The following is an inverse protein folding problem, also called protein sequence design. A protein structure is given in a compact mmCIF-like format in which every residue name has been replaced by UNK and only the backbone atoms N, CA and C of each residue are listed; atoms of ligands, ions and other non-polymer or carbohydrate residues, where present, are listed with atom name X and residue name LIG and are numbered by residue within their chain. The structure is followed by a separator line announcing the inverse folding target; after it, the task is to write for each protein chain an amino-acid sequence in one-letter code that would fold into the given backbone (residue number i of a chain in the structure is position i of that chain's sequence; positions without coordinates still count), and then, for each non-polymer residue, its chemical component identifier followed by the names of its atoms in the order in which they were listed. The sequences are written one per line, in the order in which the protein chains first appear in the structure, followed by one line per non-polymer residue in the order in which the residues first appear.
data_IF_147386063269
#
_entry.id   IF_147386063269
#
_cell.length_a   1.000
_cell.length_b   1.000
_cell.length_c   1.000
_cell.angle_alpha   90.00
_cell.angle_beta   90.00
_cell.angle_gamma   90.00
#
_symmetry.space_group_name_H-M   'P 1'
#
loop_
_entity.id
_entity.type
_entity.pdbx_description
1 polymer ?
#
# COMPACT_ATOMS: atom_id res chain seq x y z
N UNK A 1 -7.28 4.85 -11.16
CA UNK A 1 -6.12 3.95 -10.47
C UNK A 1 -6.10 2.85 -9.64
N UNK A 2 -5.86 1.81 -9.76
CA UNK A 2 -5.89 0.84 -8.73
C UNK A 2 -5.00 0.87 -7.76
N UNK A 3 -5.14 0.52 -6.44
CA UNK A 3 -4.34 0.46 -4.82
C UNK A 3 -4.67 -0.75 -5.09
N UNK A 4 -3.58 -1.54 -4.65
CA UNK A 4 -3.52 -3.00 -3.61
C UNK A 4 -3.07 -2.73 -2.53
N UNK A 5 -3.69 -3.04 -1.49
CA UNK A 5 -3.91 -3.24 -0.06
C UNK A 5 -3.23 -4.72 0.61
N UNK A 6 -1.79 -4.55 0.94
CA UNK A 6 -1.60 -5.65 1.45
C UNK A 6 -1.46 -5.25 3.15
N UNK A 7 -1.93 -6.86 3.92
CA UNK A 7 -1.98 -7.03 5.19
C UNK A 7 -1.56 -8.35 5.30
N UNK A 8 -0.93 -8.16 6.85
CA UNK A 8 -1.28 -9.65 7.71
C UNK A 8 -1.30 -9.54 9.08
N UNK A 9 -2.16 -10.20 9.71
CA UNK A 9 -2.38 -10.00 10.68
C UNK A 9 -3.80 -9.14 11.22
N UNK A 10 -4.63 -9.25 12.33
CA UNK A 10 -6.02 -8.84 12.79
C UNK A 10 -5.53 -7.22 12.59
N UNK A 11 -4.21 -6.87 13.05
CA UNK A 11 -4.68 -5.61 13.20
C UNK A 11 -4.32 -4.26 11.75
N UNK A 12 -3.58 -5.07 11.23
CA UNK A 12 -2.97 -4.90 9.49
C UNK A 12 -3.77 -4.65 8.92
N UNK A 13 -5.27 -6.05 8.65
CA UNK A 13 -6.35 -5.92 8.08
C UNK A 13 -7.05 -4.89 8.26
N UNK A 14 -7.12 -4.98 9.93
CA UNK A 14 -8.59 -3.19 10.23
C UNK A 14 -7.88 -2.37 9.58
N UNK A 15 -6.93 -1.55 9.70
CA UNK A 15 -6.13 -0.85 8.89
C UNK A 15 -6.48 -0.63 7.62
N UNK A 16 -5.95 -2.01 6.88
CA UNK A 16 -6.27 -1.98 4.86
C UNK A 16 -7.78 -1.83 4.91
N UNK A 17 -8.57 -2.25 5.61
CA UNK A 17 -10.00 -2.30 5.46
C UNK A 17 -10.77 -0.62 5.87
N UNK A 18 -9.86 0.29 6.53
CA UNK A 18 -10.49 1.54 6.75
C UNK A 18 -9.53 2.34 5.88
N UNK A 19 -8.25 1.95 5.56
CA UNK A 19 -7.41 2.77 4.30
C UNK A 19 -8.21 2.59 2.93
N UNK A 20 -8.90 1.29 2.80
CA UNK A 20 -9.66 1.30 1.88
C UNK A 20 -10.65 2.10 1.31
N UNK A 21 -11.90 1.95 2.58
CA UNK A 21 -13.08 3.27 2.63
C UNK A 21 -12.83 4.46 2.35
N UNK A 22 -11.17 4.79 3.04
CA UNK A 22 -11.24 6.52 3.40
C UNK A 22 -10.82 7.00 1.92
N UNK A 23 -9.71 6.42 1.24
CA UNK A 23 -9.01 6.97 -0.18
C UNK A 23 -9.92 6.80 -1.51
N UNK A 24 -11.19 5.71 -0.69
CA UNK A 24 -12.11 5.83 -2.41
C UNK A 24 -12.65 7.55 -2.29
N UNK A 25 -12.69 8.10 -0.62
CA UNK A 25 -14.05 9.44 -0.66
C UNK A 25 -12.74 10.54 -0.73
N UNK A 26 -11.21 10.35 -0.40
CA UNK A 26 -10.35 11.26 -0.86
C UNK A 26 -9.77 11.25 -1.74
N UNK A 27 -9.93 10.56 -2.57
CA UNK A 27 -9.59 10.49 -4.19
C UNK A 27 -10.12 9.62 -4.91
N UNK A 28 -10.79 10.22 -5.84
CA UNK A 28 -12.08 9.89 -6.73
C UNK A 28 -11.94 8.31 -7.79
N UNK A 29 -10.51 9.07 -8.28
CA UNK A 29 -10.01 7.79 -9.22
C UNK A 29 -9.27 6.74 -8.58
N UNK A 30 -9.24 6.54 -7.39
CA UNK A 30 -8.47 5.62 -6.94
C UNK A 30 -9.12 4.43 -6.59
N UNK A 31 -9.13 2.91 -6.62
CA UNK A 31 -10.11 1.77 -6.80
C UNK A 31 -8.92 1.04 -5.88
N UNK A 32 -9.57 1.26 -4.84
CA UNK A 32 -8.60 0.22 -3.85
C UNK A 32 -9.44 -1.23 -4.11
N UNK A 33 -8.16 -2.14 -3.55
CA UNK A 33 -8.33 -3.61 -3.74
C UNK A 33 -7.53 -4.02 -2.74
N UNK A 34 -8.54 -4.55 -1.57
CA UNK A 34 -8.04 -5.34 -0.43
C UNK A 34 -8.06 -6.83 -0.66
N UNK A 35 -7.33 -7.65 -0.11
CA UNK A 35 -8.10 -9.27 0.48
C UNK A 35 -8.50 -9.74 1.60
N UNK A 36 -10.04 -10.67 1.51
CA UNK A 36 -9.77 -11.22 2.31
C UNK A 36 -8.94 -12.35 2.79
N UNK A 37 -8.97 -13.31 4.02
CA UNK A 37 -8.10 -13.79 4.45
C UNK A 37 -8.20 -15.63 3.65
N UNK A 38 -9.45 -15.10 2.93
CA UNK A 38 -9.70 -16.39 1.53
C UNK A 38 -9.09 -16.27 0.48
N UNK A 39 -8.68 -14.85 0.52
CA UNK A 39 -8.31 -14.76 -1.37
C UNK A 39 -7.05 -14.49 -1.17
N UNK A 40 -6.20 -14.59 -0.10
CA UNK A 40 -4.42 -15.04 -0.03
C UNK A 40 -4.34 -15.81 -0.62
N UNK A 41 -3.16 -15.51 -1.12
CA UNK A 41 -2.27 -16.74 -1.67
C UNK A 41 -2.11 -16.59 -2.77
N UNK A 42 -1.67 -17.95 -4.13
CA UNK A 42 -1.74 -17.74 -5.65
C UNK A 42 -2.93 -16.92 -5.85
N UNK A 43 -3.43 -17.24 -5.77
CA UNK A 43 -5.06 -16.84 -6.59
C UNK A 43 -5.17 -15.37 -6.32
N UNK A 44 -4.83 -14.86 -5.16
CA UNK A 44 -4.59 -13.23 -5.14
C UNK A 44 -3.79 -12.53 -5.72
N UNK A 45 -2.70 -13.28 -6.09
CA UNK A 45 -1.33 -12.35 -6.64
C UNK A 45 -1.81 -12.69 -7.88
N UNK A 46 -2.35 -13.59 -8.45
CA UNK A 46 -2.63 -13.69 -10.20
C UNK A 46 -3.78 -12.61 -10.42
N UNK A 47 -4.86 -12.65 -9.60
CA UNK A 47 -5.75 -11.64 -9.62
C UNK A 47 -4.72 -9.95 -9.86
N UNK A 48 -4.15 -9.59 -8.91
CA UNK A 48 -3.17 -8.32 -9.04
C UNK A 48 -2.84 -8.63 -9.95
N UNK A 49 -1.99 -9.40 -10.63
CA UNK A 49 -1.30 -9.55 -11.89
C UNK A 49 -2.06 -9.14 -13.23
N UNK A 50 -3.51 -10.08 -13.35
CA UNK A 50 -4.18 -9.33 -14.07
C UNK A 50 -4.56 -7.84 -14.79
N UNK A 51 -4.54 -7.13 -13.55
CA UNK A 51 -5.11 -5.85 -12.92
C UNK A 51 -3.98 -4.99 -13.15
N UNK A 52 -3.23 -4.76 -12.96
CA UNK A 52 -1.96 -3.93 -13.17
C UNK A 52 -1.81 -3.28 -14.36
N UNK A 53 -1.87 -2.19 -14.04
CA UNK A 53 -1.11 -0.86 -15.43
C UNK A 53 -0.55 -0.07 -15.03
N UNK A 54 -0.18 1.20 -15.84
CA UNK A 54 1.51 2.27 -15.78
C UNK A 54 0.50 3.04 -14.31
N UNK A 55 -0.81 3.42 -13.48
CA UNK A 55 -1.18 4.11 -12.22
C UNK A 55 -0.93 3.07 -11.29
N UNK A 56 -0.83 1.98 -11.40
CA UNK A 56 -1.08 0.75 -10.08
C UNK A 56 -0.03 1.21 -9.35
N UNK A 57 -0.50 1.71 -7.59
CA UNK A 57 -0.07 1.50 -6.50
C UNK A 57 -0.18 0.47 -5.13
N UNK A 58 0.86 0.42 -4.64
CA UNK A 58 0.79 -0.99 -3.75
C UNK A 58 1.24 -0.46 -2.35
N UNK A 59 0.32 -0.69 -1.28
CA UNK A 59 0.30 0.06 -0.22
C UNK A 59 0.47 -1.40 0.76
N UNK A 60 1.35 -1.83 1.61
CA UNK A 60 1.51 -2.62 2.71
C UNK A 60 1.47 -2.13 4.11
N UNK A 61 0.63 -2.58 4.74
CA UNK A 61 0.31 -2.11 6.13
C UNK A 61 0.92 -3.14 6.95
N UNK A 62 1.96 -2.50 7.68
CA UNK A 62 2.90 -2.72 8.16
C UNK A 62 2.74 -2.76 9.54
N UNK A 63 3.27 -3.69 10.64
CA UNK A 63 3.28 -3.75 11.81
C UNK A 63 4.80 -4.19 12.39
N UNK A 64 5.35 -4.01 13.45
CA UNK A 64 6.02 -4.41 13.92
C UNK A 64 6.23 -5.79 14.33
N UNK A 65 5.07 -6.59 14.48
CA UNK A 65 4.60 -7.80 14.57
C UNK A 65 4.90 -8.55 13.42
N UNK A 66 4.16 -7.74 12.15
CA UNK A 66 4.26 -8.18 11.07
C UNK A 66 5.32 -8.05 9.91
N UNK A 67 6.29 -7.31 10.56
CA UNK A 67 7.34 -7.10 9.17
C UNK A 67 8.22 -7.71 8.83
N UNK A 68 8.12 -9.23 9.39
CA UNK A 68 9.12 -10.34 9.24
C UNK A 68 8.28 -11.20 8.69
N UNK A 69 7.11 -10.84 8.27
CA UNK A 69 5.84 -11.91 8.26
C UNK A 69 6.14 -12.69 6.17
N UNK A 70 6.41 -13.76 6.54
CA UNK A 70 6.87 -13.89 4.70
C UNK A 70 5.90 -13.56 3.68
N UNK A 71 4.50 -13.78 4.31
CA UNK A 71 3.18 -13.45 3.44
C UNK A 71 3.67 -12.14 2.26
N UNK A 72 4.13 -11.18 3.29
CA UNK A 72 4.05 -9.48 3.50
C UNK A 72 5.16 -9.38 2.92
N UNK A 73 6.22 -10.09 2.94
CA UNK A 73 7.62 -9.54 1.97
C UNK A 73 7.27 -10.27 0.31
N UNK A 74 6.54 -11.56 1.07
CA UNK A 74 6.81 -12.08 -0.56
C UNK A 74 5.77 -11.09 -1.64
N UNK A 75 4.62 -10.31 -1.10
CA UNK A 75 3.80 -10.00 -1.85
C UNK A 75 4.59 -8.60 -1.76
N UNK A 76 5.00 -7.73 -1.33
CA UNK A 76 6.29 -6.81 -1.29
C UNK A 76 7.27 -7.20 -2.80
N UNK A 77 7.73 -8.14 -2.82
CA UNK A 77 8.76 -8.71 -3.85
C UNK A 77 7.99 -8.82 -5.12
N UNK A 78 6.91 -9.36 -4.78
CA UNK A 78 6.12 -9.57 -6.25
C UNK A 78 5.57 -8.17 -6.73
N UNK A 79 4.87 -7.90 -5.93
CA UNK A 79 4.49 -5.77 -6.53
C UNK A 79 5.23 -5.28 -6.86
N UNK A 80 6.99 -5.49 -6.63
CA UNK A 80 7.65 -4.50 -6.59
C UNK A 80 8.40 -4.38 -8.48
N UNK A 81 8.27 -5.81 -8.42
CA UNK A 81 8.51 -6.38 -9.72
C UNK A 81 7.26 -6.49 -10.80
N UNK A 82 6.45 -6.19 -10.30
CA UNK A 82 5.08 -6.35 -11.33
C UNK A 82 5.13 -5.04 -12.06
N UNK A 83 5.31 -4.12 -11.29
CA UNK A 83 4.76 -2.98 -11.46
C UNK A 83 5.99 -1.63 -11.87
N UNK A 84 7.82 -2.85 -11.71
CA UNK A 84 8.53 -2.33 -12.64
C UNK A 84 9.00 -1.08 -12.08
N UNK A 85 8.93 -0.59 -10.48
CA UNK A 85 9.03 0.81 -9.91
C UNK A 85 8.85 0.53 -8.30
N UNK A 86 9.96 0.65 -7.73
CA UNK A 86 10.01 0.48 -6.28
C UNK A 86 8.98 1.80 -5.04
N UNK A 87 9.15 3.28 -5.86
CA UNK A 87 8.67 4.14 -5.48
C UNK A 87 7.00 4.32 -5.61
N UNK A 88 6.25 3.09 -6.42
CA UNK A 88 4.71 2.57 -6.60
C UNK A 88 4.64 1.71 -5.32
N UNK A 89 5.31 0.93 -4.95
CA UNK A 89 5.32 0.37 -3.34
C UNK A 89 5.77 0.65 -2.22
N UNK A 90 4.51 0.94 -1.52
CA UNK A 90 4.74 1.70 -0.36
C UNK A 90 4.27 1.24 1.39
N UNK A 91 5.23 0.80 2.05
CA UNK A 91 4.87 0.48 3.23
C UNK A 91 4.12 1.58 4.19
N UNK A 92 3.00 1.17 4.69
CA UNK A 92 2.24 2.09 5.49
C UNK A 92 2.64 1.71 6.75
N UNK A 93 2.76 2.58 7.74
CA UNK A 93 3.75 1.61 8.99
C UNK A 93 3.01 2.34 10.22
N UNK A 94 2.16 1.16 11.07
CA UNK A 94 1.60 1.09 12.14
C UNK A 94 2.51 1.28 13.67
N UNK A 95 2.61 1.83 14.63
CA UNK A 95 2.82 1.52 15.48
C UNK A 95 4.70 1.61 15.64
N UNK A 96 4.93 2.27 14.77
CA UNK A 96 6.45 3.04 14.46
C UNK A 96 6.76 4.15 14.35
N UNK A 97 7.62 4.83 15.76
CA UNK A 97 8.12 5.81 15.55
C UNK A 97 8.75 6.49 14.54
N UNK A 98 9.70 6.00 13.36
CA UNK A 98 10.56 5.97 12.46
C UNK A 98 10.56 5.17 11.19
N UNK A 99 10.31 6.14 9.90
CA UNK A 99 10.45 4.63 9.09
C UNK A 99 11.72 4.18 9.25
N UNK A 100 12.99 4.70 9.96
CA UNK A 100 13.93 4.13 10.06
C UNK A 100 14.19 2.77 10.77
N UNK A 101 12.69 2.26 11.87
CA UNK A 101 12.59 0.96 12.37
C UNK A 101 12.27 -0.14 11.44
N UNK A 102 12.38 0.08 10.32
CA UNK A 102 11.98 -0.81 8.79
C UNK A 102 12.96 -1.82 8.55
N UNK A 103 12.93 -3.07 8.91
CA UNK A 103 14.16 -3.60 8.56
C UNK A 103 14.29 -4.28 7.33
N UNK A 104 14.89 -4.62 6.65
CA UNK A 104 14.97 -5.22 5.20
C UNK A 104 14.20 -6.82 5.29
N UNK A 105 13.30 -7.06 4.00
CA UNK A 105 14.02 -6.83 2.59
C UNK A 105 12.89 -5.10 2.65
N UNK A 106 11.78 -5.12 3.88
CA UNK A 106 10.88 -3.50 3.24
C UNK A 106 11.62 -2.55 3.71
N UNK A 107 12.81 -2.70 4.18
CA UNK A 107 13.35 -1.22 4.78
C UNK A 107 14.37 -0.58 2.78
N UNK A 108 14.15 -1.52 2.12
CA UNK A 108 14.75 -0.57 0.58
C UNK A 108 13.18 0.36 -0.06
N UNK A 109 12.27 0.28 0.49
CA UNK A 109 10.95 0.80 -0.22
C UNK A 109 10.98 2.45 1.02
N UNK A 110 10.04 3.12 -0.20
CA UNK A 110 9.97 4.55 0.61
C UNK A 110 9.03 4.35 1.89
N UNK A 111 9.00 4.60 2.99
CA UNK A 111 7.85 3.94 3.80
C UNK A 111 7.40 5.30 4.49
N UNK A 112 5.81 5.67 4.76
CA UNK A 112 5.09 6.07 5.31
C UNK A 112 4.68 6.05 6.49
N UNK A 113 4.82 6.87 8.14
CA UNK A 113 4.73 6.55 9.01
C UNK A 113 2.87 6.83 8.94
N UNK A 114 2.04 5.71 9.99
CA UNK A 114 0.41 5.55 9.86
C UNK A 114 -0.03 6.74 10.98
N UNK A 115 0.16 8.42 10.72
CA UNK A 115 0.06 9.68 11.49
C UNK A 115 -0.67 10.52 10.37
N UNK A 116 -0.56 11.78 10.70
CA UNK A 116 -1.44 12.81 9.85
C UNK A 116 -0.51 13.50 8.78
N UNK A 117 1.01 13.22 9.21
CA UNK A 117 1.95 13.81 8.04
C UNK A 117 2.25 12.63 6.84
N UNK A 118 2.55 11.25 7.49
CA UNK A 118 2.83 10.51 6.78
C UNK A 118 1.53 9.86 5.93
N UNK A 119 -0.06 9.98 6.53
CA UNK A 119 -0.88 9.87 5.50
C UNK A 119 -1.26 10.73 4.25
N UNK A 120 -0.92 12.15 5.19
CA UNK A 120 -0.93 13.22 3.89
C UNK A 120 0.38 13.04 3.21
N UNK A 121 1.48 12.35 3.19
CA UNK A 121 2.14 11.88 2.54
C UNK A 121 2.14 10.99 1.29
N UNK A 122 1.31 9.92 2.15
CA UNK A 122 0.86 8.78 1.04
C UNK A 122 -0.03 9.55 -0.05
N UNK A 123 -1.13 10.20 -0.11
CA UNK A 123 -1.88 10.78 -0.63
C UNK A 123 -1.39 11.45 -1.67
N UNK A 124 -0.41 12.47 -1.45
CA UNK A 124 0.35 13.50 -1.97
C UNK A 124 1.16 12.20 -3.19
N UNK A 125 1.61 10.91 -2.80
CA UNK A 125 1.89 10.04 -4.14
C UNK A 125 1.14 9.56 -4.43
N UNK A 126 0.07 9.00 -4.21
CA UNK A 126 -1.22 8.61 -4.95
C UNK A 126 -1.32 9.56 -5.92
N UNK A 127 -1.76 10.50 -5.82
CA UNK A 127 -2.15 11.58 -6.15
C UNK A 127 -1.31 12.27 -7.52
N UNK A 128 -0.07 12.12 -7.26
CA UNK A 128 1.14 11.90 -8.47
C UNK A 128 0.85 11.11 -9.67
N UNK A 129 0.57 10.23 -9.11
CA UNK A 129 0.75 8.68 -9.71
C UNK A 129 -0.80 8.40 -10.60
N UNK A 130 -1.80 9.60 -9.80
CA UNK A 130 -3.37 9.72 -10.85
C UNK A 130 -3.32 9.57 -12.28
N UNK A 131 -4.20 9.09 -12.75
CA UNK A 131 -4.09 9.42 -14.16
C UNK A 131 -4.81 11.06 -14.51
N UNK A 132 -5.50 11.63 -13.34
CA UNK A 132 -6.34 12.63 -13.17
C UNK A 132 -5.65 13.39 -11.88
N UNK A 133 -4.64 13.89 -11.71
CA UNK A 133 -4.24 14.35 -10.58
C UNK A 133 -4.58 15.78 -10.47
N UNK A 134 -4.83 15.62 -8.83
CA UNK A 134 -5.77 17.30 -8.43
C UNK A 134 -4.62 18.24 -8.57
N UNK A 135 -4.66 19.65 -8.85
CA UNK A 135 -4.02 20.57 -8.49
C UNK A 135 -3.87 20.68 -6.71
N UNK A 136 -2.61 20.80 -6.38
CA UNK A 136 -2.49 21.25 -5.02
C UNK A 136 -3.15 21.88 -4.30
N UNK A 137 -3.96 22.77 -4.92
CA UNK A 137 -4.28 23.84 -4.44
C UNK A 137 -6.03 23.84 -4.64
N UNK A 138 -6.16 23.03 -5.31
CA UNK A 138 -7.78 22.23 -5.12
C UNK A 138 -8.52 22.40 -3.52
N UNK A 139 -9.79 22.43 -4.18
CA UNK A 139 -10.50 22.37 -2.57
C UNK A 139 -10.72 20.89 -2.35
#
# INVERSE_FOLDING_TARGET
MKVFISWSGRRSHEVAEALSGWLKKVIQSAEPWTSSEMERGVKWLAEISKSLDAHSIGILCVTPGNMKAPWLNFEAGALSKQIGDEVRVIPYLLDFRSPNELQPPLGQFNASLADEQGTFDLVETLNLHSETPLSPDAP
#
